data_IF_271695118397
#
_entry.id   IF_271695118397
#
_cell.length_a   1.000
_cell.length_b   1.000
_cell.length_c   1.000
_cell.angle_alpha   90.00
_cell.angle_beta   90.00
_cell.angle_gamma   90.00
#
_symmetry.space_group_name_H-M   'P 1'
#
loop_
_entity.id
_entity.type
_entity.pdbx_description
1 polymer ?
#
# COMPACT_ATOMS: atom_id res chain seq x y z
N UNK A 1 36.00 35.74 -3.69
CA UNK A 1 34.92 34.98 -4.94
C UNK A 1 34.11 33.35 -4.37
N UNK A 2 34.46 32.83 -3.34
CA UNK A 2 34.67 31.46 -3.04
C UNK A 2 33.51 31.36 -2.09
N UNK A 3 32.82 31.77 -1.34
CA UNK A 3 31.73 31.93 -0.45
C UNK A 3 30.12 31.49 -1.16
N UNK A 4 30.10 32.39 -2.01
CA UNK A 4 28.59 32.46 -2.78
C UNK A 4 28.53 31.30 -3.95
N UNK A 5 30.40 30.70 -4.18
CA UNK A 5 30.00 29.72 -4.99
C UNK A 5 29.68 28.15 -4.09
N UNK A 6 30.55 28.12 -3.26
CA UNK A 6 30.26 27.30 -2.14
C UNK A 6 28.76 26.81 -1.43
N UNK A 7 28.22 28.28 -1.18
CA UNK A 7 26.83 28.59 -1.04
C UNK A 7 25.43 27.78 -2.02
N UNK A 8 25.83 28.12 -3.38
CA UNK A 8 25.66 27.75 -4.20
C UNK A 8 25.57 26.25 -4.77
N UNK A 9 26.79 25.79 -5.25
CA UNK A 9 27.06 24.21 -4.38
C UNK A 9 26.52 23.30 -3.94
N UNK A 10 25.96 23.86 -2.27
CA UNK A 10 25.41 23.24 -1.24
C UNK A 10 24.05 23.26 -1.15
N UNK A 11 23.35 23.71 -1.71
CA UNK A 11 22.04 24.37 -2.10
C UNK A 11 21.64 23.68 -3.07
N UNK A 12 22.19 23.56 -4.48
CA UNK A 12 22.13 22.20 -5.12
C UNK A 12 22.45 20.93 -4.68
N UNK A 13 22.76 20.51 -4.17
CA UNK A 13 23.39 19.42 -3.71
C UNK A 13 22.15 18.81 -2.60
N UNK A 14 21.59 19.94 -2.03
CA UNK A 14 20.59 19.69 -0.86
C UNK A 14 19.32 19.24 -1.81
N UNK A 15 18.99 20.45 -2.61
CA UNK A 15 17.76 19.97 -3.73
C UNK A 15 17.91 18.78 -4.42
N UNK A 16 18.81 18.51 -4.65
CA UNK A 16 19.07 16.86 -5.64
C UNK A 16 19.08 15.99 -4.68
N UNK A 17 19.12 15.97 -3.63
CA UNK A 17 19.07 15.16 -2.28
C UNK A 17 17.67 14.85 -1.91
N UNK A 18 16.91 15.96 -1.88
CA UNK A 18 15.42 15.87 -1.36
C UNK A 18 14.29 15.80 -2.85
N UNK A 19 14.66 15.98 -4.29
CA UNK A 19 13.92 15.07 -6.00
C UNK A 19 14.50 13.42 -5.05
N UNK A 20 15.28 12.97 -5.02
CA UNK A 20 15.36 11.65 -4.87
C UNK A 20 14.25 10.93 -3.66
N UNK A 21 13.68 11.77 -3.25
CA UNK A 21 12.92 11.56 -1.96
C UNK A 21 11.17 11.52 -2.86
N UNK A 22 11.21 12.36 -3.53
CA UNK A 22 9.54 12.59 -4.28
C UNK A 22 9.33 11.18 -4.73
N UNK A 23 8.94 10.10 -3.76
CA UNK A 23 7.56 9.27 -4.29
C UNK A 23 7.67 8.48 -5.59
N UNK A 24 8.23 7.70 -5.67
CA UNK A 24 7.68 5.73 -6.46
C UNK A 24 5.95 5.98 -6.05
N UNK A 25 5.50 6.51 -6.51
CA UNK A 25 3.97 6.00 -6.99
C UNK A 25 4.14 4.96 -7.82
N UNK A 26 4.64 3.45 -6.96
CA UNK A 26 4.50 2.85 -7.81
C UNK A 26 2.99 2.40 -8.65
N UNK A 27 3.19 2.27 -9.85
CA UNK A 27 2.16 2.30 -10.93
C UNK A 27 1.11 1.11 -10.53
N UNK A 28 -0.08 1.55 -9.47
CA UNK A 28 -1.00 0.84 -9.43
C UNK A 28 -0.92 -0.71 -9.17
N UNK A 29 0.14 -1.27 -8.63
CA UNK A 29 0.67 -2.43 -8.61
C UNK A 29 -0.76 -3.43 -8.55
N UNK A 30 -0.69 -4.77 -9.12
CA UNK A 30 -1.87 -5.23 -8.83
C UNK A 30 -1.72 -6.42 -7.72
N UNK A 31 -2.46 -5.83 -6.40
CA UNK A 31 -2.46 -5.91 -5.20
C UNK A 31 -2.89 -7.49 -4.74
N UNK A 32 -2.70 -8.10 -5.91
CA UNK A 32 -3.87 -9.43 -5.81
C UNK A 32 -2.72 -10.31 -4.70
N UNK A 33 -1.55 -10.14 -4.58
CA UNK A 33 -0.78 -11.00 -3.60
C UNK A 33 -1.30 -11.07 -2.05
N UNK A 34 -1.31 -9.48 -1.84
CA UNK A 34 -2.13 -8.75 -0.71
C UNK A 34 -3.43 -9.17 -0.12
N UNK A 35 -4.12 -9.17 -1.22
CA UNK A 35 -5.64 -9.92 -1.55
C UNK A 35 -6.02 -11.35 -1.36
N UNK A 36 -4.59 -11.76 -2.03
CA UNK A 36 -4.53 -13.19 -1.21
C UNK A 36 -4.48 -13.90 0.04
N UNK A 37 -3.45 -12.92 0.43
CA UNK A 37 -3.13 -13.46 1.71
C UNK A 37 -3.87 -12.90 2.74
N UNK A 38 -4.72 -11.48 2.69
CA UNK A 38 -6.10 -11.36 3.68
C UNK A 38 -7.11 -12.48 3.14
N UNK A 39 -7.61 -13.16 1.86
CA UNK A 39 -8.51 -14.41 1.98
C UNK A 39 -8.17 -15.54 2.86
N UNK A 40 -6.65 -15.85 3.02
CA UNK A 40 -6.27 -16.91 4.13
C UNK A 40 -6.37 -16.38 5.48
N UNK A 41 -6.10 -14.98 5.55
CA UNK A 41 -6.41 -14.89 6.82
C UNK A 41 -7.61 -15.26 7.79
N UNK A 42 -8.94 -14.56 6.84
CA UNK A 42 -10.46 -15.01 6.69
C UNK A 42 -10.63 -16.51 6.86
N UNK A 43 -10.03 -17.02 5.87
CA UNK A 43 -10.00 -18.40 5.92
C UNK A 43 -9.66 -19.50 7.54
N UNK A 44 -8.40 -18.42 7.78
CA UNK A 44 -8.20 -19.03 8.94
C UNK A 44 -8.75 -18.48 10.27
N UNK A 45 -9.58 -17.19 10.56
CA UNK A 45 -10.12 -17.57 11.23
C UNK A 45 -11.94 -17.74 10.97
N UNK A 46 -12.26 -18.25 9.85
CA UNK A 46 -13.67 -18.91 9.72
C UNK A 46 -13.45 -20.23 10.39
N UNK A 47 -12.07 -20.69 10.39
CA UNK A 47 -12.17 -21.91 11.05
C UNK A 47 -12.99 -22.21 12.54
N UNK A 48 -12.44 -21.32 13.24
CA UNK A 48 -12.69 -21.13 14.93
C UNK A 48 -14.36 -20.81 15.02
N UNK A 49 -14.69 -20.42 13.46
CA UNK A 49 -16.24 -20.33 13.57
C UNK A 49 -17.31 -21.29 13.66
N UNK A 50 -18.36 -21.25 14.11
CA UNK A 50 -19.55 -21.93 14.08
C UNK A 50 -20.24 -22.74 12.42
N UNK A 51 -19.41 -21.58 11.54
CA UNK A 51 -20.15 -21.56 10.22
C UNK A 51 -18.93 -21.74 9.25
N UNK A 52 -18.87 -22.06 8.39
CA UNK A 52 -17.74 -22.01 7.05
C UNK A 52 -18.15 -20.82 6.25
N UNK A 53 -17.50 -19.85 5.75
CA UNK A 53 -17.82 -18.61 4.73
C UNK A 53 -18.07 -19.64 3.09
N UNK A 54 -19.33 -19.06 2.69
CA UNK A 54 -19.51 -19.64 1.14
C UNK A 54 -18.57 -19.52 0.45
N UNK A 55 -18.16 -20.24 -0.13
CA UNK A 55 -16.66 -20.36 -1.30
C UNK A 55 -17.08 -19.10 -2.24
N UNK A 56 -18.60 -18.78 -2.73
CA UNK A 56 -18.79 -17.84 -3.80
C UNK A 56 -18.32 -16.72 -3.10
N UNK A 57 -18.73 -16.25 -1.70
CA UNK A 57 -17.91 -14.84 -1.23
C UNK A 57 -16.58 -14.76 -0.94
N UNK A 58 -15.62 -15.79 -0.87
CA UNK A 58 -14.47 -16.00 -0.62
C UNK A 58 -13.73 -15.75 -2.30
N UNK A 59 -14.50 -16.14 -3.42
CA UNK A 59 -14.03 -15.70 -4.63
C UNK A 59 -14.33 -14.37 -5.16
N UNK A 60 -15.74 -13.84 -4.77
CA UNK A 60 -15.90 -12.64 -5.29
C UNK A 60 -15.00 -11.98 -4.21
N UNK A 61 -14.51 -11.72 -2.37
CA UNK A 61 -13.74 -11.05 -2.27
C UNK A 61 -12.07 -10.80 -2.16
N UNK A 62 -11.39 -12.21 -3.21
CA UNK A 62 -10.30 -12.03 -4.21
C UNK A 62 -11.10 -11.78 -5.14
N UNK A 63 -11.31 -10.94 -5.87
CA UNK A 63 -11.19 -10.11 -7.20
C UNK A 63 -11.83 -8.76 -7.10
N UNK A 64 -12.46 -8.56 -6.01
CA UNK A 64 -13.09 -7.09 -6.03
C UNK A 64 -12.14 -6.24 -5.40
N UNK A 65 -11.14 -4.97 -6.25
CA UNK A 65 -9.75 -4.43 -5.62
C UNK A 65 -10.58 -3.33 -4.28
N UNK A 66 -10.40 -3.80 -3.49
CA UNK A 66 -10.83 -2.95 -2.02
C UNK A 66 -9.97 -1.74 -2.18
N UNK A 67 -8.17 -1.84 -2.19
CA UNK A 67 -7.88 -0.55 -2.37
C UNK A 67 -8.48 0.96 -2.93
N UNK A 68 -9.20 0.28 -3.96
CA UNK A 68 -10.06 1.66 -4.74
C UNK A 68 -10.92 2.29 -3.96
N UNK A 69 -11.40 1.89 -2.69
CA UNK A 69 -12.57 2.47 -1.83
C UNK A 69 -11.78 3.11 -1.16
N UNK A 70 -10.38 2.74 -0.55
CA UNK A 70 -9.73 3.37 0.65
C UNK A 70 -9.15 5.14 0.35
N UNK A 71 -9.42 6.07 1.12
CA UNK A 71 -8.65 7.52 1.10
C UNK A 71 -7.55 7.14 0.85
N UNK A 72 -6.95 8.21 -0.48
CA UNK A 72 -5.39 7.96 -0.91
C UNK A 72 -4.59 7.60 0.40
N UNK A 73 -4.40 8.47 1.27
CA UNK A 73 -3.33 8.07 2.34
C UNK A 73 -3.49 6.99 3.18
N UNK A 74 -4.86 6.52 3.21
CA UNK A 74 -4.69 4.95 3.91
C UNK A 74 -5.03 3.80 2.88
N UNK A 75 -4.50 3.60 1.54
CA UNK A 75 -4.73 2.44 0.46
C UNK A 75 -3.50 1.97 0.33
N UNK A 76 -2.25 2.52 1.28
CA UNK A 76 -0.99 1.43 1.53
C UNK A 76 -1.48 0.36 2.72
N UNK A 77 -2.40 0.82 3.27
CA UNK A 77 -2.84 -0.34 4.84
C UNK A 77 -4.31 -1.13 3.82
N UNK A 78 -4.93 -0.99 3.04
CA UNK A 78 -6.01 -1.10 2.67
C UNK A 78 -6.64 -2.82 2.70
N UNK A 79 -5.22 -3.85 2.90
CA UNK A 79 -5.54 -5.21 2.98
C UNK A 79 -5.44 -6.04 4.81
N UNK A 80 -5.10 -4.89 5.46
CA UNK A 80 -4.53 -4.98 6.76
C UNK A 80 -5.78 -5.18 7.61
N UNK A 81 -5.79 -6.48 8.49
CA UNK A 81 -6.86 -6.86 9.17
C UNK A 81 -7.79 -6.42 10.09
N UNK A 82 -7.65 -4.79 10.06
CA UNK A 82 -8.22 -3.47 10.89
C UNK A 82 -9.43 -3.20 10.24
N UNK A 83 -9.75 -1.84 11.39
CA UNK A 83 -10.46 -1.15 10.86
C UNK A 83 -9.94 0.05 10.01
N UNK A 84 -10.58 1.15 9.23
CA UNK A 84 -9.68 2.02 8.10
C UNK A 84 -9.96 3.07 9.37
#
# INVERSE_FOLDING_TARGET
>A
MSALAQCRALLAAFLASAAAFVSTSAPAQDRAAERAAMIETIKEHARSGAHSIDPAVLKTMGTVPRERFVPEPQRGAAYHDRPL
#
